data_IF_716401985984
#
_entry.id   IF_716401985984
#
_cell.length_a   1.000
_cell.length_b   1.000
_cell.length_c   1.000
_cell.angle_alpha   90.00
_cell.angle_beta   90.00
_cell.angle_gamma   90.00
#
_symmetry.space_group_name_H-M   'P 1'
#
loop_
_entity.id
_entity.type
_entity.pdbx_description
1 polymer ?
#
# COMPACT_ATOMS: atom_id res chain seq x y z
N UNK A 1 -8.83 17.73 2.84
CA UNK A 1 -9.04 17.48 1.99
C UNK A 1 -9.64 16.02 1.13
N UNK A 2 -8.89 15.08 1.76
CA UNK A 2 -9.07 13.30 0.91
C UNK A 2 -10.31 12.78 2.04
N UNK A 3 -10.53 13.07 3.07
CA UNK A 3 -11.48 12.45 3.60
C UNK A 3 -12.79 13.19 2.94
N UNK A 4 -13.17 14.09 2.46
CA UNK A 4 -13.92 14.54 1.89
C UNK A 4 -14.58 13.81 0.86
N UNK A 5 -13.06 13.45 0.08
CA UNK A 5 -13.32 12.74 -1.27
C UNK A 5 -13.68 11.20 -0.95
N UNK A 6 -13.35 10.78 0.11
CA UNK A 6 -13.93 9.25 0.50
C UNK A 6 -15.20 9.32 1.21
N UNK A 7 -15.21 10.22 2.18
CA UNK A 7 -16.83 10.40 2.67
C UNK A 7 -17.77 10.10 1.73
N UNK A 8 -17.58 11.27 0.10
CA UNK A 8 -18.85 11.48 -0.60
C UNK A 8 -18.98 10.28 -1.81
N UNK A 9 -17.37 9.21 -2.10
CA UNK A 9 -17.36 8.34 -2.88
C UNK A 9 -18.17 6.94 -2.03
N UNK A 10 -17.93 6.80 -0.73
CA UNK A 10 -18.41 5.80 0.06
C UNK A 10 -19.53 6.25 0.32
N UNK A 11 -20.80 7.34 0.17
CA UNK A 11 -21.64 7.16 0.36
C UNK A 11 -22.69 7.41 -1.42
N UNK A 12 -21.80 7.63 -2.15
CA UNK A 12 -22.62 6.84 -3.24
C UNK A 12 -22.13 5.59 -3.80
N UNK A 13 -21.49 4.66 -3.41
CA UNK A 13 -21.19 3.64 -3.24
C UNK A 13 -22.47 3.09 -1.98
N UNK A 14 -22.62 3.74 -0.85
CA UNK A 14 -23.84 3.27 0.05
C UNK A 14 -25.34 3.16 -0.76
N UNK A 15 -25.54 4.42 -1.66
CA UNK A 15 -26.63 4.43 -1.75
C UNK A 15 -26.97 4.05 -3.52
N UNK A 16 -25.95 3.19 -4.29
CA UNK A 16 -25.96 2.54 -4.77
C UNK A 16 -26.63 1.03 -4.55
N UNK A 17 -25.45 0.37 -3.42
CA UNK A 17 -25.43 -0.43 -2.79
C UNK A 17 -27.10 -0.62 -2.29
N UNK A 18 -27.76 0.01 -1.67
CA UNK A 18 -28.97 0.21 -0.68
C UNK A 18 -30.17 0.39 -1.76
N UNK A 19 -29.84 0.48 -3.09
CA UNK A 19 -30.93 1.44 -4.35
C UNK A 19 -31.97 2.13 -3.96
N UNK A 20 -30.88 3.54 -3.15
CA UNK A 20 -31.88 4.56 -2.47
C UNK A 20 -31.84 5.45 -4.13
N UNK A 21 -32.80 6.19 -4.69
CA UNK A 21 -32.79 7.23 -5.51
C UNK A 21 -32.80 8.68 -4.45
N UNK A 22 -31.43 9.18 -5.08
CA UNK A 22 -30.80 10.10 -4.57
C UNK A 22 -31.80 11.67 -5.31
N UNK A 23 -32.53 11.42 -6.25
CA UNK A 23 -32.70 12.16 -7.19
C UNK A 23 -34.25 12.49 -7.03
N UNK A 24 -34.76 11.69 -6.18
CA UNK A 24 -36.67 11.76 -5.71
C UNK A 24 -36.83 12.82 -4.54
N UNK A 25 -37.57 13.44 -4.79
CA UNK A 25 -38.36 13.90 -3.65
C UNK A 25 -38.32 13.90 -2.19
N UNK A 26 -38.34 11.91 -2.04
CA UNK A 26 -38.56 11.81 -0.83
C UNK A 26 -37.12 11.69 0.12
N UNK A 27 -36.56 12.48 1.03
CA UNK A 27 -35.34 12.03 1.67
C UNK A 27 -34.70 10.52 1.78
N UNK A 28 -33.43 10.22 1.37
CA UNK A 28 -32.86 9.19 1.61
C UNK A 28 -32.60 8.98 3.13
N UNK A 29 -31.97 7.74 3.59
CA UNK A 29 -31.38 7.33 4.87
C UNK A 29 -29.99 7.93 4.44
N UNK A 30 -29.69 8.35 5.83
CA UNK A 30 -27.93 8.43 5.51
C UNK A 30 -27.42 8.55 6.58
N UNK A 31 -26.62 7.31 6.96
CA UNK A 31 -25.36 7.07 8.11
C UNK A 31 -24.78 8.40 8.55
N UNK A 32 -24.41 8.56 9.90
CA UNK A 32 -24.13 9.42 10.57
C UNK A 32 -22.36 9.32 10.32
N UNK A 33 -21.58 10.14 9.57
CA UNK A 33 -20.54 9.60 9.73
C UNK A 33 -19.50 9.95 10.21
N UNK A 34 -18.41 9.04 10.49
CA UNK A 34 -16.92 9.45 11.70
C UNK A 34 -16.01 9.80 10.87
N UNK A 35 -15.09 10.63 10.88
CA UNK A 35 -13.58 10.76 10.03
C UNK A 35 -12.85 10.26 11.18
N UNK A 36 -11.21 9.46 10.63
CA UNK A 36 -10.68 9.55 11.28
C UNK A 36 -9.06 9.43 10.78
N UNK A 37 -8.21 9.81 10.92
CA UNK A 37 -6.69 10.28 10.38
C UNK A 37 -5.68 9.94 11.42
N UNK A 38 -4.55 8.72 11.07
CA UNK A 38 -3.55 8.35 11.95
C UNK A 38 -2.82 9.40 11.62
N UNK A 39 -1.93 10.08 12.74
CA UNK A 39 -0.66 10.78 12.63
C UNK A 39 0.24 10.25 12.50
N UNK A 40 1.28 10.17 11.42
CA UNK A 40 2.77 9.82 12.17
C UNK A 40 3.58 10.15 11.43
N UNK A 41 3.52 11.93 12.05
CA UNK A 41 4.57 12.71 12.17
C UNK A 41 5.04 12.83 13.80
N UNK A 42 5.55 14.10 13.85
CA UNK A 42 6.46 14.10 15.09
C UNK A 42 6.16 15.43 16.15
N UNK A 43 4.77 16.17 15.48
CA UNK A 43 4.02 17.42 16.02
C UNK A 43 4.32 17.35 17.01
N UNK A 44 4.52 18.53 18.04
CA UNK A 44 4.46 19.01 19.37
C UNK A 44 2.85 19.52 19.51
N UNK A 45 1.87 18.65 20.67
CA UNK A 45 0.51 18.49 20.33
C UNK A 45 -0.23 17.79 19.85
N UNK A 46 -0.70 16.98 20.40
CA UNK A 46 -2.00 15.98 19.86
C UNK A 46 -3.53 16.72 19.82
N UNK A 47 -3.87 17.08 18.95
CA UNK A 47 -5.29 17.92 19.43
C UNK A 47 -6.06 16.71 19.11
N UNK A 48 -7.44 16.70 19.91
CA UNK A 48 -7.79 15.70 19.45
C UNK A 48 -8.69 15.67 18.20
N UNK A 49 -9.08 16.41 17.73
CA UNK A 49 -9.76 17.13 16.85
C UNK A 49 -9.13 18.05 15.83
N UNK A 50 -9.08 17.94 14.49
CA UNK A 50 -8.79 19.07 13.72
C UNK A 50 -9.63 19.23 12.87
N UNK A 51 -10.26 20.54 12.31
CA UNK A 51 -11.11 20.85 11.18
C UNK A 51 -10.56 21.54 10.57
N UNK A 52 -11.09 21.94 9.06
CA UNK A 52 -10.90 22.22 8.07
C UNK A 52 -10.50 24.21 7.85
N UNK A 53 -11.50 24.44 8.46
CA UNK A 53 -11.25 25.73 8.97
C UNK A 53 -10.49 26.39 9.95
N UNK A 54 -9.61 25.75 11.01
CA UNK A 54 -8.94 25.84 11.83
C UNK A 54 -7.33 25.67 11.24
N UNK A 55 -7.51 24.64 10.25
CA UNK A 55 -6.11 24.10 9.54
C UNK A 55 -5.47 25.15 8.13
N UNK A 56 -6.87 25.71 7.92
CA UNK A 56 -6.68 26.39 6.55
C UNK A 56 -7.35 27.54 6.53
N UNK A 57 -8.58 27.86 7.27
CA UNK A 57 -9.13 29.22 6.76
C UNK A 57 -9.08 29.98 8.21
N UNK A 58 -8.06 29.94 8.95
CA UNK A 58 -7.56 30.80 10.56
C UNK A 58 -8.53 31.03 11.17
N UNK A 59 -9.31 29.42 10.98
CA UNK A 59 -10.65 29.24 12.15
C UNK A 59 -11.78 30.14 11.84
N UNK A 60 -12.40 30.67 10.33
CA UNK A 60 -12.88 31.25 10.02
C UNK A 60 -14.75 30.49 9.80
N UNK A 61 -15.55 30.90 10.31
CA UNK A 61 -16.78 29.98 10.49
C UNK A 61 -17.06 29.87 9.03
N UNK A 62 -17.15 28.60 8.79
CA UNK A 62 -16.92 27.65 7.06
C UNK A 62 -18.92 27.14 7.17
N UNK A 63 -19.58 27.23 6.16
CA UNK A 63 -20.93 26.08 5.99
C UNK A 63 -20.32 25.00 5.60
N UNK A 64 -19.09 24.44 5.57
CA UNK A 64 -18.70 23.11 5.43
C UNK A 64 -17.35 23.00 5.84
N UNK A 65 -17.64 23.00 7.47
CA UNK A 65 -16.07 22.30 8.16
C UNK A 65 -16.14 20.59 8.61
N UNK A 66 -15.11 20.55 8.22
CA UNK A 66 -14.87 18.88 8.26
C UNK A 66 -14.07 18.56 9.63
N UNK A 67 -14.29 18.46 10.56
CA UNK A 67 -13.92 17.63 11.47
C UNK A 67 -13.54 15.90 11.49
N UNK A 68 -12.22 16.13 11.57
CA UNK A 68 -11.43 14.59 11.67
C UNK A 68 -11.04 14.31 13.27
N UNK A 69 -11.60 13.28 13.69
CA UNK A 69 -10.41 12.71 15.13
C UNK A 69 -9.33 11.97 14.78
N UNK A 70 -8.05 12.43 15.44
CA UNK A 70 -7.36 12.36 15.45
C UNK A 70 -6.57 11.14 15.96
N UNK A 71 -6.17 10.32 15.61
CA UNK A 71 -5.68 8.94 15.85
C UNK A 71 -3.96 8.76 16.28
N UNK A 72 -3.61 8.83 17.35
CA UNK A 72 -1.64 8.94 17.32
C UNK A 72 -1.82 7.55 18.24
N UNK A 73 0.06 6.89 17.76
CA UNK A 73 0.45 5.80 17.99
C UNK A 73 1.05 6.51 19.83
N UNK A 74 -0.05 5.87 20.78
CA UNK A 74 0.70 5.53 22.22
C UNK A 74 1.77 5.09 22.30
N UNK A 75 2.73 4.35 21.67
CA UNK A 75 4.29 3.94 21.80
C UNK A 75 3.80 2.37 22.45
N UNK A 76 2.93 1.92 23.18
CA UNK A 76 2.15 0.84 23.16
C UNK A 76 2.05 -0.16 21.86
N UNK A 77 1.97 -1.58 22.53
CA UNK A 77 1.87 -2.10 21.23
C UNK A 77 0.58 -2.83 20.83
N UNK A 78 -0.21 -1.57 20.37
CA UNK A 78 -1.74 -1.48 19.97
C UNK A 78 -1.15 -1.19 18.21
N UNK A 79 -2.58 -1.36 17.81
CA UNK A 79 -2.48 -1.41 16.10
C UNK A 79 -2.30 -0.32 15.67
N UNK A 80 -2.59 0.83 16.04
CA UNK A 80 -2.37 1.93 15.68
C UNK A 80 -0.90 2.45 15.94
N UNK A 81 -0.23 2.41 16.69
CA UNK A 81 1.25 2.34 17.29
C UNK A 81 1.81 1.80 16.20
N UNK A 82 1.72 0.01 15.98
CA UNK A 82 2.46 -0.51 15.12
C UNK A 82 2.42 0.19 13.72
N UNK A 83 1.10 0.26 13.18
CA UNK A 83 0.86 1.36 11.90
C UNK A 83 1.94 2.50 11.76
N UNK A 84 1.51 2.93 13.32
CA UNK A 84 2.43 4.43 13.10
C UNK A 84 4.03 3.97 12.46
N UNK A 85 4.64 2.74 13.53
CA UNK A 85 5.79 2.45 12.85
C UNK A 85 6.06 1.84 11.83
N UNK A 86 5.29 1.06 11.14
CA UNK A 86 5.66 0.53 9.55
C UNK A 86 5.46 1.96 8.90
N UNK A 87 4.71 3.20 8.84
CA UNK A 87 4.39 4.16 8.26
C UNK A 87 5.83 5.07 7.87
N UNK A 88 6.69 5.20 9.65
CA UNK A 88 8.00 5.20 9.70
C UNK A 88 8.69 4.42 9.30
N UNK A 89 9.30 3.45 9.07
CA UNK A 89 10.14 2.71 8.30
C UNK A 89 9.99 2.95 7.22
N UNK A 90 8.66 2.90 6.68
CA UNK A 90 8.53 3.14 4.80
C UNK A 90 8.66 4.42 4.83
N UNK A 91 8.56 5.50 5.28
CA UNK A 91 9.82 6.75 5.09
C UNK A 91 11.04 6.90 4.85
N UNK A 92 11.62 5.96 5.72
CA UNK A 92 12.94 5.67 5.97
C UNK A 92 13.57 5.45 4.66
N UNK A 93 12.48 3.63 4.22
CA UNK A 93 13.40 2.89 3.42
C UNK A 93 12.94 3.49 1.78
N UNK A 94 11.97 4.96 1.93
CA UNK A 94 11.20 5.57 0.92
C UNK A 94 12.57 6.66 0.63
N UNK A 95 12.78 7.11 1.62
CA UNK A 95 14.35 8.17 1.72
C UNK A 95 15.86 7.32 0.86
N UNK A 96 15.58 5.85 1.10
CA UNK A 96 16.87 5.61 1.11
C UNK A 96 16.98 4.87 -0.75
N UNK A 97 15.68 4.23 -0.83
CA UNK A 97 15.86 3.67 -2.19
C UNK A 97 14.31 4.36 -3.46
N UNK A 98 13.54 5.54 -3.06
CA UNK A 98 12.84 5.73 -3.74
C UNK A 98 11.25 5.05 -3.68
N UNK A 99 10.79 5.60 -4.77
CA UNK A 99 9.50 5.14 -4.76
C UNK A 99 9.85 3.93 -5.66
N UNK A 100 10.39 3.28 -4.84
CA UNK A 100 10.20 2.19 -5.25
C UNK A 100 9.81 0.13 -4.81
N UNK A 101 9.33 -0.94 -5.68
CA UNK A 101 9.46 -1.77 -5.37
C UNK A 101 10.59 -2.51 -4.03
N UNK A 102 11.57 -2.26 -4.29
CA UNK A 102 12.66 -2.13 -3.29
C UNK A 102 12.20 -1.63 -1.94
N UNK A 103 12.11 -0.40 -1.83
CA UNK A 103 11.51 0.19 -0.63
C UNK A 103 10.25 -0.62 0.14
N UNK A 104 9.69 -0.75 -1.11
CA UNK A 104 7.96 -1.58 -0.01
C UNK A 104 8.32 -3.07 0.86
N UNK A 105 9.41 -3.74 -0.29
CA UNK A 105 9.77 -5.13 0.37
C UNK A 105 11.14 -5.04 1.58
N UNK A 106 11.74 -4.25 1.69
CA UNK A 106 12.72 -3.77 2.66
C UNK A 106 11.86 -3.19 3.97
N UNK A 107 10.65 -2.38 3.86
CA UNK A 107 9.97 -2.06 4.52
C UNK A 107 9.23 -2.85 5.67
N UNK A 108 8.31 -4.21 4.78
CA UNK A 108 7.76 -5.51 5.20
C UNK A 108 8.71 -6.37 5.31
N UNK A 109 9.77 -6.19 5.53
CA UNK A 109 11.25 -7.11 6.25
C UNK A 109 10.99 -7.02 7.29
N UNK A 110 11.69 -5.46 7.28
CA UNK A 110 12.15 -4.37 8.54
C UNK A 110 11.00 -4.89 10.02
N UNK A 111 9.97 -4.63 9.26
CA UNK A 111 8.37 -4.70 9.91
C UNK A 111 8.31 -5.85 10.77
N UNK A 112 8.55 -7.42 9.40
CA UNK A 112 8.26 -8.52 10.53
C UNK A 112 9.59 -8.70 11.08
N UNK A 113 10.56 -8.52 11.04
CA UNK A 113 11.66 -8.69 12.09
C UNK A 113 11.93 -7.99 13.38
N UNK A 114 10.52 -6.57 13.59
CA UNK A 114 10.74 -6.25 14.71
C UNK A 114 9.15 -6.33 15.39
N UNK A 115 8.80 -7.30 14.79
CA UNK A 115 7.22 -7.62 15.49
C UNK A 115 6.39 -6.51 14.82
N UNK A 116 6.18 -5.76 14.19
CA UNK A 116 5.34 -4.60 13.71
C UNK A 116 4.49 -5.13 12.81
N UNK A 117 3.11 -5.33 13.07
CA UNK A 117 1.97 -5.68 11.53
C UNK A 117 2.01 -7.52 11.54
N UNK A 118 2.59 -8.02 12.47
CA UNK A 118 3.18 -9.02 12.46
C UNK A 118 2.09 -10.79 11.35
N UNK A 119 1.00 -10.00 12.19
CA UNK A 119 -0.29 -11.15 12.09
C UNK A 119 -0.36 -10.61 10.59
N UNK A 120 -0.34 -9.64 10.24
CA UNK A 120 -1.01 -9.01 8.77
C UNK A 120 -0.31 -9.21 7.85
N UNK A 121 1.04 -8.59 7.96
CA UNK A 121 1.97 -9.17 7.24
C UNK A 121 2.34 -10.44 7.08
N UNK A 122 2.32 -11.45 7.92
CA UNK A 122 2.20 -12.95 7.22
C UNK A 122 1.54 -13.81 5.95
N UNK A 123 0.24 -13.09 6.73
CA UNK A 123 -0.89 -13.46 5.53
C UNK A 123 -0.79 -12.63 4.22
N UNK A 124 -1.04 -11.66 4.79
CA UNK A 124 -1.33 -10.47 3.68
C UNK A 124 -0.23 -9.60 3.13
N UNK A 125 1.10 -10.45 3.27
CA UNK A 125 2.38 -9.38 2.63
C UNK A 125 2.25 -9.31 0.56
N UNK A 126 1.55 -9.96 -0.06
CA UNK A 126 1.23 -9.43 -1.39
C UNK A 126 -0.14 -8.60 -1.26
N UNK A 127 -0.83 -9.01 -0.59
CA UNK A 127 -1.89 -7.49 -1.04
C UNK A 127 -1.68 -6.23 -0.31
N UNK A 128 -0.90 -6.08 0.50
CA UNK A 128 0.21 -4.80 1.33
C UNK A 128 0.91 -4.19 0.18
N UNK A 129 1.89 -5.38 -0.36
CA UNK A 129 2.54 -4.74 -1.63
C UNK A 129 1.57 -3.79 -3.03
N UNK A 130 1.15 -4.83 -2.95
CA UNK A 130 0.03 -4.30 -4.21
C UNK A 130 -0.54 -3.09 -3.91
N UNK A 131 -1.04 -2.70 -2.52
CA UNK A 131 -1.83 -1.75 -2.15
C UNK A 131 -0.76 -0.10 -2.40
N UNK A 132 0.38 -0.59 -1.78
CA UNK A 132 1.53 0.15 -1.29
C UNK A 132 2.34 0.72 -2.84
N UNK A 133 2.05 -0.41 -3.90
CA UNK A 133 2.42 0.15 -5.51
C UNK A 133 1.02 0.74 -5.86
N UNK A 134 -0.04 0.71 -5.78
CA UNK A 134 -1.39 0.99 -5.98
C UNK A 134 -1.43 2.60 -5.92
N UNK A 135 -0.35 2.91 -4.52
CA UNK A 135 -0.68 4.28 -4.20
C UNK A 135 0.50 5.21 -5.29
N UNK A 136 1.02 4.53 -6.21
CA UNK A 136 1.80 5.09 -6.80
C UNK A 136 1.01 5.12 -8.50
N UNK A 137 0.17 6.18 -8.22
CA UNK A 137 -0.30 6.77 -9.96
C UNK A 137 -1.18 5.13 -10.15
N UNK A 138 -2.21 5.54 -11.08
CA UNK A 138 -3.55 4.34 -10.69
C UNK A 138 -2.86 3.55 -12.53
N UNK A 139 -1.82 4.45 -13.37
CA UNK A 139 -1.15 3.98 -14.87
C UNK A 139 -0.08 3.02 -14.34
N UNK A 140 0.72 3.45 -13.28
CA UNK A 140 1.95 2.69 -13.01
C UNK A 140 1.83 0.90 -12.38
N UNK A 141 0.73 1.38 -11.47
CA UNK A 141 0.03 0.27 -10.93
C UNK A 141 -0.12 -1.29 -11.82
N UNK A 142 -0.97 -0.81 -12.55
CA UNK A 142 -1.36 -1.64 -14.04
C UNK A 142 -0.08 -2.06 -14.57
N UNK A 143 0.56 -1.46 -15.14
CA UNK A 143 1.82 -1.69 -15.58
C UNK A 143 2.62 -2.26 -15.04
N UNK A 144 2.76 -2.43 -13.51
CA UNK A 144 4.05 -3.04 -12.54
C UNK A 144 3.35 -4.23 -12.46
N UNK A 145 2.13 -4.70 -12.43
CA UNK A 145 1.06 -5.52 -11.94
C UNK A 145 1.65 -6.64 -13.27
N UNK A 146 1.29 -6.31 -14.51
CA UNK A 146 1.56 -6.85 -15.83
C UNK A 146 2.96 -7.76 -15.59
N UNK A 147 4.04 -6.50 -15.20
CA UNK A 147 5.06 -6.99 -15.74
C UNK A 147 5.79 -7.67 -14.33
N UNK A 148 5.33 -7.77 -13.24
CA UNK A 148 5.41 -8.69 -12.41
C UNK A 148 5.04 -9.66 -12.44
N UNK A 149 3.87 -10.50 -12.95
CA UNK A 149 3.38 -11.40 -13.09
C UNK A 149 3.60 -11.91 -14.69
N UNK A 150 4.23 -11.16 -15.36
CA UNK A 150 5.25 -11.52 -16.60
C UNK A 150 6.46 -12.37 -15.95
N UNK A 151 7.00 -11.18 -15.03
CA UNK A 151 8.26 -11.79 -14.64
C UNK A 151 8.11 -13.34 -13.88
N UNK A 152 7.52 -13.35 -12.95
CA UNK A 152 6.92 -14.61 -11.85
C UNK A 152 6.50 -15.83 -12.83
N UNK A 153 6.05 -15.68 -13.83
CA UNK A 153 5.79 -16.44 -14.84
C UNK A 153 6.96 -16.99 -15.74
N UNK A 154 7.93 -16.13 -15.98
CA UNK A 154 8.94 -16.08 -16.40
C UNK A 154 10.01 -16.87 -15.91
N UNK A 155 10.08 -16.20 -14.80
CA UNK A 155 10.93 -17.40 -13.60
C UNK A 155 10.60 -18.72 -12.82
N UNK A 156 9.79 -18.96 -13.45
CA UNK A 156 9.51 -20.10 -12.67
C UNK A 156 9.55 -21.06 -14.25
N UNK A 157 9.47 -20.39 -15.58
CA UNK A 157 9.77 -21.35 -17.05
C UNK A 157 11.31 -21.56 -16.86
N UNK A 158 12.54 -20.35 -16.13
CA UNK A 158 13.60 -20.67 -16.72
C UNK A 158 14.10 -21.50 -15.36
N UNK A 159 13.12 -21.47 -14.16
CA UNK A 159 13.64 -22.17 -12.96
C UNK A 159 13.41 -24.22 -13.57
N UNK A 160 12.25 -24.19 -14.33
CA UNK A 160 11.88 -25.55 -14.91
C UNK A 160 13.32 -26.32 -15.86
N UNK A 161 13.56 -24.83 -16.78
CA UNK A 161 14.37 -25.40 -17.67
C UNK A 161 16.16 -25.18 -17.43
N UNK A 162 16.15 -24.41 -16.47
CA UNK A 162 17.62 -24.80 -15.21
C UNK A 162 17.70 -26.15 -15.04
N UNK A 163 16.53 -26.67 -14.17
CA UNK A 163 16.30 -27.82 -13.36
C UNK A 163 15.93 -28.91 -14.70
N UNK A 164 16.24 -28.60 -15.70
CA UNK A 164 16.22 -30.16 -16.94
C UNK A 164 17.70 -30.08 -17.50
N UNK A 165 18.15 -28.81 -17.35
CA UNK A 165 19.63 -29.04 -17.49
C UNK A 165 20.18 -29.05 -18.92
N UNK A 166 19.22 -28.74 -19.94
CA UNK A 166 19.49 -29.16 -21.12
C UNK A 166 20.16 -27.95 -21.57
N UNK A 167 20.04 -26.72 -21.28
CA UNK A 167 20.32 -25.39 -22.10
C UNK A 167 20.95 -24.51 -20.86
N UNK A 168 21.68 -23.99 -21.81
CA UNK A 168 22.97 -22.46 -21.27
C UNK A 168 21.92 -21.31 -20.42
N UNK A 169 22.32 -20.77 -19.92
CA UNK A 169 21.87 -19.44 -19.17
C UNK A 169 22.04 -18.70 -19.99
N UNK A 170 22.70 -18.19 -21.29
CA UNK A 170 22.56 -17.50 -22.47
C UNK A 170 21.44 -18.28 -23.38
N UNK A 171 21.73 -19.10 -23.48
CA UNK A 171 19.95 -19.80 -24.33
C UNK A 171 18.58 -19.64 -23.48
N UNK A 172 18.70 -19.82 -22.30
CA UNK A 172 17.46 -19.69 -21.41
C UNK A 172 16.95 -17.99 -21.59
N UNK A 173 17.83 -17.13 -21.35
CA UNK A 173 17.89 -15.81 -21.67
C UNK A 173 16.81 -15.09 -22.60
N UNK A 174 17.66 -15.80 -24.18
CA UNK A 174 17.52 -16.22 -25.50
C UNK A 174 16.11 -16.57 -25.44
N UNK A 175 15.70 -17.67 -25.14
CA UNK A 175 14.25 -17.96 -25.22
C UNK A 175 13.13 -17.39 -24.15
N UNK A 176 13.23 -16.69 -22.99
CA UNK A 176 12.39 -15.84 -22.36
C UNK A 176 12.93 -14.30 -22.53
N UNK A 177 12.21 -13.46 -23.56
CA UNK A 177 12.94 -12.49 -23.56
C UNK A 177 12.41 -11.12 -22.54
N UNK A 178 11.70 -11.63 -21.59
CA UNK A 178 11.75 -10.93 -20.40
C UNK A 178 12.60 -11.33 -19.01
N UNK A 179 13.41 -11.80 -19.73
CA UNK A 179 14.70 -11.87 -18.23
C UNK A 179 15.88 -11.97 -19.38
N UNK A 180 16.81 -11.16 -18.56
CA UNK A 180 18.24 -10.84 -18.78
C UNK A 180 19.19 -12.11 -18.59
N UNK A 181 20.79 -12.30 -19.51
CA UNK A 181 21.15 -12.88 -19.17
C UNK A 181 21.79 -13.13 -17.58
N UNK A 182 21.79 -12.02 -16.60
CA UNK A 182 22.00 -11.75 -15.28
C UNK A 182 20.40 -12.16 -14.09
N UNK A 183 19.38 -11.54 -15.10
CA UNK A 183 18.45 -12.55 -14.28
C UNK A 183 18.41 -13.99 -14.02
N UNK A 184 18.69 -14.43 -15.07
CA UNK A 184 18.79 -16.03 -15.03
C UNK A 184 20.20 -16.73 -14.50
N UNK A 185 21.10 -15.86 -14.36
CA UNK A 185 22.26 -16.22 -13.28
C UNK A 185 21.76 -16.07 -11.75
N UNK A 186 21.21 -15.17 -11.22
CA UNK A 186 20.41 -14.69 -9.92
C UNK A 186 19.49 -15.94 -9.97
N UNK A 187 18.68 -16.59 -10.46
CA UNK A 187 17.64 -17.63 -10.51
C UNK A 187 18.86 -18.59 -10.00
N UNK A 188 19.49 -18.66 -11.46
CA UNK A 188 20.04 -20.29 -11.21
C UNK A 188 21.25 -20.45 -9.50
N UNK A 189 21.72 -19.20 -9.02
CA UNK A 189 22.31 -18.79 -8.04
C UNK A 189 21.88 -19.01 -6.55
N UNK A 190 20.10 -18.46 -7.00
CA UNK A 190 19.34 -19.32 -5.88
C UNK A 190 18.41 -20.87 -5.58
N UNK A 191 18.66 -21.14 -7.40
CA UNK A 191 18.30 -22.63 -6.84
C UNK A 191 19.44 -23.64 -6.43
N UNK A 192 20.82 -22.75 -6.39
CA UNK A 192 21.41 -23.61 -5.74
C UNK A 192 22.27 -23.36 -4.34
N UNK A 193 21.22 -22.52 -3.89
CA UNK A 193 22.06 -22.00 -2.36
C UNK A 193 20.59 -22.70 -1.87
N UNK A 194 19.49 -23.18 -2.66
CA UNK A 194 17.96 -23.96 -2.03
C UNK A 194 18.18 -25.67 -1.80
N UNK A 195 19.27 -25.84 -1.87
CA UNK A 195 19.60 -27.41 -2.50
C UNK A 195 20.56 -27.97 -0.88
#
# INVERSE_FOLDING_TARGET
MRSLMYLMTTYQDYFRKTNQNIYKKAKVTFPKPELYVVFTGEKQGHPEYMSLSEEFFDGEECFLDVCVRVLYGSGEDDIISQYVTFAKVYDEQRKKHGKTRTAILETIRICKDKNVLIEYLLEREKEVEAIMLAMYDEEEILLDYIRSEKYENSKEIAVKMLKEGNLSVEQIAGYISNLTIDDVKRIQQELLQSV
#
